data_IF_729461329392
#
_entry.id   IF_729461329392
#
_cell.length_a   1.000
_cell.length_b   1.000
_cell.length_c   1.000
_cell.angle_alpha   90.00
_cell.angle_beta   90.00
_cell.angle_gamma   90.00
#
_symmetry.space_group_name_H-M   'P 1'
#
loop_
_entity.id
_entity.type
_entity.pdbx_description
1 polymer ?
#
# COMPACT_ATOMS: atom_id res chain seq x y z
N UNK A 1 29.29 -2.56 -28.10
CA UNK A 1 29.07 -2.84 -26.44
C UNK A 1 27.21 -1.28 -27.03
N UNK A 2 26.21 -2.32 -27.23
CA UNK A 2 25.01 -0.85 -26.64
C UNK A 2 25.17 -0.79 -25.68
N UNK A 3 24.29 0.00 -25.28
CA UNK A 3 24.27 0.85 -23.38
C UNK A 3 23.43 0.13 -22.94
N UNK A 4 23.81 0.16 -21.87
CA UNK A 4 22.61 -0.53 -20.94
C UNK A 4 21.26 0.60 -20.56
N UNK A 5 20.31 0.17 -20.91
CA UNK A 5 19.15 1.14 -20.92
C UNK A 5 18.59 0.38 -19.39
N UNK A 6 19.33 1.79 -18.77
CA UNK A 6 18.33 1.64 -17.04
C UNK A 6 17.00 2.25 -17.48
N UNK A 7 16.08 1.34 -17.32
CA UNK A 7 14.71 1.92 -17.62
C UNK A 7 14.67 2.84 -16.42
N UNK A 8 14.85 3.62 -16.11
CA UNK A 8 14.25 4.58 -15.12
C UNK A 8 12.80 4.70 -15.35
N UNK A 9 12.04 3.82 -14.82
CA UNK A 9 10.69 4.06 -14.97
C UNK A 9 9.72 5.34 -13.86
N UNK A 10 10.79 6.33 -14.39
CA UNK A 10 9.74 7.62 -13.55
C UNK A 10 8.60 8.40 -14.26
N UNK A 11 7.57 7.12 -13.84
CA UNK A 11 6.03 7.48 -13.98
C UNK A 11 5.88 8.41 -12.66
N UNK A 12 4.54 8.44 -12.25
CA UNK A 12 3.68 9.36 -11.00
C UNK A 12 3.94 8.54 -10.05
N UNK A 13 3.93 6.96 -10.05
CA UNK A 13 3.61 6.35 -9.28
C UNK A 13 4.32 4.73 -9.38
N UNK A 14 5.97 5.20 -8.83
CA UNK A 14 7.25 4.05 -8.53
C UNK A 14 6.73 3.23 -7.51
N UNK A 15 5.34 2.14 -7.51
CA UNK A 15 5.37 1.68 -6.18
C UNK A 15 6.55 1.16 -5.71
N UNK A 16 6.85 0.67 -4.27
CA UNK A 16 7.87 -0.31 -4.06
C UNK A 16 7.23 -1.45 -4.40
N UNK A 17 8.31 -2.80 -4.98
CA UNK A 17 7.57 -3.79 -5.23
C UNK A 17 6.91 -4.97 -3.66
N UNK A 18 5.85 -4.70 -3.45
CA UNK A 18 5.33 -5.30 -2.27
C UNK A 18 5.54 -6.64 -2.73
N UNK A 19 5.61 -7.47 -3.43
CA UNK A 19 5.67 -8.53 -3.62
C UNK A 19 3.73 -9.10 -4.34
N UNK A 20 3.38 -10.60 -3.55
CA UNK A 20 2.31 -10.27 -3.11
C UNK A 20 1.18 -10.42 -2.08
N UNK A 21 2.54 -9.39 -1.46
CA UNK A 21 1.77 -9.16 0.05
C UNK A 21 0.46 -8.02 -0.12
N UNK A 22 0.52 -7.03 -1.01
CA UNK A 22 0.11 -5.96 -1.58
C UNK A 22 -0.55 -6.66 -3.19
N UNK A 23 -1.87 -6.36 -3.05
CA UNK A 23 -2.96 -6.21 -4.78
C UNK A 23 -2.48 -4.62 -4.87
N UNK A 24 -1.82 -4.61 -5.69
CA UNK A 24 -1.51 -3.20 -6.57
C UNK A 24 -2.13 -2.41 -7.13
N UNK A 25 -3.01 -3.24 -7.73
CA UNK A 25 -4.23 -2.39 -8.55
C UNK A 25 -5.49 -2.24 -7.69
N UNK A 26 -5.59 -3.28 -6.61
CA UNK A 26 -6.63 -2.44 -5.56
C UNK A 26 -5.90 -1.00 -5.26
N UNK A 27 -4.53 -1.78 -4.03
CA UNK A 27 -4.07 -0.20 -3.88
C UNK A 27 -4.21 0.98 -4.36
N UNK A 28 -4.07 0.38 -5.49
CA UNK A 28 -3.99 2.30 -6.87
C UNK A 28 -4.90 2.49 -6.92
N UNK A 29 -6.44 1.70 -6.71
CA UNK A 29 -7.52 2.24 -6.94
C UNK A 29 -7.88 2.67 -5.48
N UNK A 30 -7.73 2.46 -4.00
CA UNK A 30 -7.57 3.02 -3.29
C UNK A 30 -7.07 5.33 -3.24
N UNK A 31 -5.55 4.37 -3.42
CA UNK A 31 -4.89 6.14 -3.59
C UNK A 31 -5.94 6.95 -4.47
N UNK A 32 -6.16 6.27 -6.18
CA UNK A 32 -7.50 7.40 -7.31
C UNK A 32 -8.31 8.00 -6.09
N UNK A 33 -8.58 7.20 -4.88
CA UNK A 33 -9.78 8.29 -4.19
C UNK A 33 -9.48 8.83 -3.27
N UNK A 34 -8.21 9.34 -2.97
CA UNK A 34 -7.74 10.93 -2.01
C UNK A 34 -8.27 11.93 -2.90
N UNK A 35 -8.44 12.86 -1.91
CA UNK A 35 -8.76 13.97 -3.06
C UNK A 35 -7.36 15.00 -3.54
N UNK A 36 -6.05 14.84 -2.93
CA UNK A 36 -5.09 15.60 -3.76
C UNK A 36 -4.01 14.47 -3.29
N UNK A 37 -2.92 14.24 -3.92
CA UNK A 37 -1.76 13.58 -3.85
C UNK A 37 -0.77 13.62 -3.05
N UNK A 38 -1.05 15.07 -2.27
CA UNK A 38 -0.27 15.45 -0.79
C UNK A 38 -1.27 15.28 0.47
N UNK A 39 -2.36 14.73 0.39
CA UNK A 39 -3.23 14.49 1.35
C UNK A 39 -4.06 13.01 0.96
N UNK A 40 -3.25 12.08 1.59
CA UNK A 40 -3.72 11.17 1.60
C UNK A 40 -4.27 10.46 2.84
N UNK A 41 -5.11 11.45 3.34
CA UNK A 41 -5.85 11.00 4.57
C UNK A 41 -6.83 9.78 4.46
N UNK A 42 -7.36 9.55 3.04
CA UNK A 42 -8.33 8.61 3.15
C UNK A 42 -7.66 7.11 2.96
N UNK A 43 -6.66 6.97 2.23
CA UNK A 43 -5.66 5.55 1.58
C UNK A 43 -4.91 5.32 3.19
N UNK A 44 -4.43 6.65 4.15
CA UNK A 44 -3.77 6.08 5.02
C UNK A 44 -4.83 6.12 6.58
N UNK A 45 -5.73 6.16 6.44
CA UNK A 45 -7.11 6.23 7.29
C UNK A 45 -7.20 4.23 7.34
N UNK A 46 -7.03 3.72 6.19
CA UNK A 46 -8.08 2.65 5.61
C UNK A 46 -6.46 1.89 6.05
N UNK A 47 -5.60 2.14 5.88
CA UNK A 47 -4.08 1.59 6.27
C UNK A 47 -3.62 0.87 7.50
N UNK A 48 -4.15 2.26 8.39
CA UNK A 48 -3.82 2.22 9.69
C UNK A 48 -4.75 1.71 10.63
N UNK A 49 -6.02 1.65 10.22
CA UNK A 49 -7.35 0.80 10.41
C UNK A 49 -7.59 -0.59 10.43
N UNK A 50 -6.72 -0.83 9.40
CA UNK A 50 -6.62 -2.64 9.04
C UNK A 50 -5.81 -2.77 10.07
N UNK A 51 -4.62 -2.05 10.26
CA UNK A 51 -3.69 -2.74 11.30
C UNK A 51 -4.15 -3.15 12.38
N UNK A 52 -4.39 -1.65 12.82
CA UNK A 52 -5.03 -1.68 14.40
C UNK A 52 -6.28 -2.69 14.55
N UNK A 53 -7.10 -2.91 13.47
CA UNK A 53 -7.62 -4.17 13.10
C UNK A 53 -7.12 -6.05 13.40
N UNK A 54 -6.25 -5.96 12.40
CA UNK A 54 -5.36 -7.16 12.66
C UNK A 54 -4.56 -7.33 14.30
N UNK A 55 -4.08 -6.02 14.60
CA UNK A 55 -3.56 -6.08 16.13
C UNK A 55 -4.51 -6.71 17.17
N UNK A 56 -5.68 -6.14 17.05
CA UNK A 56 -6.48 -6.05 18.58
C UNK A 56 -7.30 -7.68 17.55
N UNK A 57 -7.28 -8.26 16.56
CA UNK A 57 -7.52 -9.71 15.86
C UNK A 57 -6.51 -10.59 16.66
N UNK A 58 -5.31 -10.72 16.52
CA UNK A 58 -4.54 -11.80 17.04
C UNK A 58 -4.71 -11.10 18.80
N UNK A 59 -4.56 -10.55 19.32
CA UNK A 59 -4.99 -10.47 20.63
C UNK A 59 -6.32 -11.32 21.38
N UNK A 60 -7.08 -10.57 20.18
CA UNK A 60 -8.45 -11.40 20.77
C UNK A 60 -8.48 -12.72 20.57
N UNK A 61 -7.60 -13.96 19.31
CA UNK A 61 -7.11 -15.19 19.27
C UNK A 61 -6.30 -15.65 20.28
N UNK A 62 -5.38 -14.70 21.09
CA UNK A 62 -4.08 -15.24 21.93
C UNK A 62 -5.12 -15.64 23.49
N UNK A 63 -6.36 -14.74 23.51
CA UNK A 63 -6.79 -14.55 25.06
C UNK A 63 -7.93 -15.60 24.91
N UNK A 64 -7.90 -16.41 23.45
CA UNK A 64 -8.79 -17.35 23.30
C UNK A 64 -7.91 -18.89 23.69
N UNK A 65 -6.83 -18.93 23.31
CA UNK A 65 -6.26 -20.35 23.72
C UNK A 65 -5.89 -20.33 25.06
#
# INVERSE_FOLDING_TARGET
MPASEDKSDDGPLSTPDFGDAIDSVTFGQILEMDEDENDRDFSQSIVFGFFEQAEETFESMDYVL
#
